data_IF_991483452929
#
_entry.id   IF_991483452929
#
_cell.length_a   1.000
_cell.length_b   1.000
_cell.length_c   1.000
_cell.angle_alpha   90.00
_cell.angle_beta   90.00
_cell.angle_gamma   90.00
#
_symmetry.space_group_name_H-M   'P 1'
#
loop_
_entity.id
_entity.type
_entity.pdbx_description
1 polymer ?
#
# COMPACT_ATOMS: atom_id res chain seq x y z
N UNK A 1 35.35 -5.99 -12.76
CA UNK A 1 34.90 -6.57 -11.68
C UNK A 1 33.79 -7.57 -11.85
N UNK A 2 33.09 -8.71 -11.10
CA UNK A 2 31.97 -9.27 -11.12
C UNK A 2 30.97 -8.65 -10.73
N UNK A 3 30.00 -7.97 -11.17
CA UNK A 3 29.26 -7.36 -10.81
C UNK A 3 28.50 -8.28 -9.96
N UNK A 4 27.77 -7.50 -8.47
CA UNK A 4 27.19 -8.03 -7.39
C UNK A 4 25.84 -8.58 -7.94
N UNK A 5 24.91 -9.53 -7.33
CA UNK A 5 23.67 -9.83 -7.73
C UNK A 5 22.76 -8.99 -6.28
N UNK A 6 21.90 -7.47 -6.90
CA UNK A 6 20.75 -7.34 -5.92
C UNK A 6 19.63 -7.86 -6.19
N UNK A 7 18.86 -8.28 -5.50
CA UNK A 7 17.49 -8.93 -5.60
C UNK A 7 16.67 -8.34 -5.29
N UNK A 8 15.36 -7.35 -5.43
CA UNK A 8 14.69 -6.63 -4.92
C UNK A 8 12.97 -7.41 -4.62
N UNK A 9 12.66 -7.65 -3.72
CA UNK A 9 11.20 -8.01 -3.60
C UNK A 9 10.32 -7.16 -3.40
N UNK A 10 9.35 -6.83 -4.07
CA UNK A 10 8.34 -6.03 -4.52
C UNK A 10 8.60 -4.24 -5.50
N UNK A 11 7.65 -4.15 -6.05
CA UNK A 11 8.16 -2.82 -7.28
C UNK A 11 7.13 -1.56 -6.69
N UNK A 12 7.15 -1.22 -5.37
CA UNK A 12 6.36 -0.30 -5.32
C UNK A 12 7.15 0.77 -5.05
N UNK A 13 6.69 2.32 -4.73
CA UNK A 13 7.25 3.26 -4.90
C UNK A 13 9.01 3.48 -3.65
N UNK A 14 8.80 2.78 -2.87
CA UNK A 14 10.08 3.16 -2.00
C UNK A 14 11.15 1.92 -2.29
N UNK A 15 10.94 1.01 -2.90
CA UNK A 15 12.11 -0.16 -3.40
C UNK A 15 12.39 0.75 -4.57
N UNK A 16 11.62 1.19 -5.71
CA UNK A 16 12.13 1.43 -7.02
C UNK A 16 12.75 3.08 -6.84
N UNK A 17 12.49 3.73 -5.54
CA UNK A 17 13.31 4.58 -5.35
C UNK A 17 14.88 4.32 -4.68
N UNK A 18 14.84 3.57 -4.35
CA UNK A 18 16.04 3.03 -3.93
C UNK A 18 16.37 2.39 -4.84
N UNK A 19 16.67 1.92 -5.51
CA UNK A 19 16.88 1.42 -7.05
C UNK A 19 17.55 2.90 -7.84
N UNK A 20 16.77 3.88 -8.11
CA UNK A 20 16.61 4.93 -8.71
C UNK A 20 18.01 5.80 -8.06
N UNK A 21 18.15 6.25 -6.55
CA UNK A 21 18.98 6.22 -5.60
C UNK A 21 20.56 5.80 -5.73
N UNK A 22 20.16 4.69 -6.05
CA UNK A 22 21.47 3.50 -6.07
C UNK A 22 22.08 3.99 -7.33
N UNK A 23 21.39 3.60 -7.92
CA UNK A 23 21.79 4.14 -9.66
C UNK A 23 22.67 5.08 -10.08
N UNK A 24 21.97 6.40 -9.45
CA UNK A 24 23.20 7.20 -9.10
C UNK A 24 24.39 7.15 -8.42
N UNK A 25 24.71 6.74 -7.43
CA UNK A 25 25.67 6.47 -7.19
C UNK A 25 27.03 5.63 -7.86
N UNK A 26 25.99 4.03 -7.72
CA UNK A 26 26.87 3.21 -8.65
C UNK A 26 26.46 2.52 -9.46
N UNK A 27 26.50 3.33 -10.65
CA UNK A 27 25.35 2.42 -12.05
C UNK A 27 26.09 0.89 -11.99
N UNK A 28 27.47 0.88 -11.89
CA UNK A 28 27.83 -0.48 -12.55
C UNK A 28 28.05 -1.64 -11.20
N UNK A 29 27.73 -1.19 -10.06
CA UNK A 29 27.83 -2.05 -8.94
C UNK A 29 26.98 -3.40 -9.05
N UNK A 30 25.76 -3.90 -9.39
CA UNK A 30 24.67 -4.51 -9.18
C UNK A 30 24.35 -4.75 -10.86
N UNK A 31 23.83 -6.31 -10.17
CA UNK A 31 22.61 -6.47 -11.92
C UNK A 31 21.96 -7.01 -10.71
N UNK A 32 20.68 -5.91 -11.24
CA UNK A 32 19.67 -6.00 -10.38
C UNK A 32 18.62 -6.72 -11.50
N UNK A 33 18.16 -7.82 -9.76
CA UNK A 33 16.05 -8.35 -10.40
C UNK A 33 15.52 -7.95 -9.46
N UNK A 34 14.27 -7.49 -10.05
CA UNK A 34 13.42 -6.81 -9.22
C UNK A 34 11.74 -7.97 -9.33
N UNK A 35 11.41 -8.50 -8.39
CA UNK A 35 9.75 -9.15 -8.31
C UNK A 35 8.70 -7.82 -8.14
N UNK A 36 8.05 -8.25 -9.10
CA UNK A 36 6.45 -7.21 -8.82
C UNK A 36 5.43 -8.09 -8.63
N UNK A 37 4.35 -8.37 -7.40
CA UNK A 37 3.03 -9.31 -7.69
C UNK A 37 2.33 -8.94 -8.23
N UNK A 38 1.99 -7.59 -8.63
CA UNK A 38 1.34 -6.85 -9.31
C UNK A 38 1.96 -7.00 -10.78
N UNK A 39 1.12 -6.72 -12.02
CA UNK A 39 1.04 -6.59 -12.92
C UNK A 39 1.28 -5.31 -13.70
N UNK A 40 1.58 -4.50 -13.11
CA UNK A 40 1.96 -3.41 -13.56
C UNK A 40 3.75 -2.81 -13.03
N UNK A 41 4.09 -1.65 -14.28
CA UNK A 41 5.33 -1.41 -13.63
C UNK A 41 5.23 -0.31 -12.16
N UNK A 42 6.39 -0.27 -11.93
CA UNK A 42 5.65 1.15 -10.48
C UNK A 42 5.26 2.44 -11.04
N UNK A 43 4.45 2.51 -10.34
CA UNK A 43 3.05 3.88 -10.24
C UNK A 43 2.97 4.69 -8.86
N UNK A 44 2.45 5.85 -9.01
CA UNK A 44 2.44 6.79 -8.14
C UNK A 44 1.09 5.83 -6.87
N UNK A 45 1.26 5.06 -6.07
CA UNK A 45 -0.06 4.75 -5.27
C UNK A 45 -1.19 5.79 -4.49
N UNK A 46 -0.54 7.30 -4.43
CA UNK A 46 -0.88 8.44 -3.80
C UNK A 46 -2.21 8.79 -4.77
N UNK A 47 -1.64 8.59 -6.40
CA UNK A 47 -2.32 9.01 -7.12
C UNK A 47 -3.16 8.16 -7.67
N UNK A 48 -3.83 7.09 -6.94
CA UNK A 48 -5.06 5.93 -7.44
C UNK A 48 -6.35 6.81 -6.78
N UNK A 49 -6.08 7.94 -5.91
CA UNK A 49 -7.48 8.79 -5.49
C UNK A 49 -7.76 9.81 -6.72
N UNK A 50 -6.95 10.47 -7.08
CA UNK A 50 -7.39 11.28 -8.20
C UNK A 50 -7.68 10.23 -9.74
N UNK A 51 -7.17 8.82 -9.79
CA UNK A 51 -7.85 8.12 -10.69
C UNK A 51 -9.11 7.77 -10.51
N UNK A 52 -9.67 7.19 -9.21
CA UNK A 52 -11.12 7.20 -9.03
C UNK A 52 -12.01 7.88 -8.88
N UNK A 53 -11.31 9.19 -8.73
CA UNK A 53 -12.07 10.77 -8.83
C UNK A 53 -12.24 11.14 -10.38
N UNK A 54 -11.84 10.00 -11.21
CA UNK A 54 -11.55 10.44 -13.02
C UNK A 54 -11.26 11.91 -13.62
N UNK A 55 -10.07 12.04 -12.32
CA UNK A 55 -8.80 13.41 -12.36
C UNK A 55 -7.90 12.83 -13.18
N UNK A 56 -7.54 11.86 -13.32
CA UNK A 56 -6.13 11.02 -14.08
C UNK A 56 -6.38 9.86 -14.76
N UNK A 57 -5.60 9.23 -15.59
CA UNK A 57 -6.08 8.00 -15.83
C UNK A 57 -4.58 7.21 -15.35
N UNK A 58 -4.80 5.40 -15.10
CA UNK A 58 -3.64 5.00 -14.53
C UNK A 58 -2.31 5.25 -15.17
N UNK A 59 -2.13 5.57 -16.67
CA UNK A 59 -0.62 6.16 -17.71
C UNK A 59 -0.49 6.99 -16.79
N UNK A 60 -1.01 8.13 -16.17
CA UNK A 60 -0.95 9.10 -15.88
C UNK A 60 0.17 8.97 -14.40
N UNK A 61 -0.10 7.75 -13.82
CA UNK A 61 0.56 7.45 -12.85
C UNK A 61 1.65 6.88 -12.58
N UNK A 62 2.19 6.13 -13.85
CA UNK A 62 3.48 5.51 -14.25
C UNK A 62 4.65 6.67 -13.90
N UNK A 63 5.34 5.94 -12.80
CA UNK A 63 6.61 6.53 -12.60
C UNK A 63 7.69 6.06 -13.71
N UNK A 64 7.80 4.45 -13.81
CA UNK A 64 9.10 3.89 -14.26
C UNK A 64 8.17 3.36 -14.42
N UNK A 65 8.14 3.30 -16.50
CA UNK A 65 7.74 2.40 -17.27
C UNK A 65 8.52 0.86 -17.67
N UNK A 66 7.99 0.31 -18.62
CA UNK A 66 9.31 -1.12 -18.77
C UNK A 66 10.57 -0.28 -19.34
N UNK A 67 10.31 0.74 -20.14
CA UNK A 67 11.47 0.92 -20.90
C UNK A 67 12.53 1.61 -20.27
N UNK A 68 11.84 2.23 -18.73
CA UNK A 68 13.41 2.92 -17.56
C UNK A 68 13.74 1.52 -17.09
N UNK A 69 13.22 0.39 -16.89
CA UNK A 69 13.86 -0.85 -16.69
C UNK A 69 14.50 -1.50 -17.75
N UNK A 70 14.30 -1.38 -18.77
CA UNK A 70 15.20 -2.01 -20.07
C UNK A 70 16.68 -0.70 -19.66
N UNK A 71 16.56 0.38 -20.11
CA UNK A 71 17.87 1.56 -19.86
C UNK A 71 18.38 1.30 -19.17
N UNK A 72 17.93 1.11 -17.66
CA UNK A 72 18.76 0.59 -16.70
C UNK A 72 19.25 -0.67 -16.41
N UNK A 73 19.29 -1.86 -17.40
CA UNK A 73 19.46 -3.33 -17.26
C UNK A 73 19.06 -3.76 -15.91
N UNK A 74 17.49 -3.71 -15.61
CA UNK A 74 16.88 -4.01 -14.41
C UNK A 74 16.14 -5.51 -14.76
N UNK A 75 16.53 -6.16 -14.42
CA UNK A 75 15.55 -7.40 -14.72
C UNK A 75 14.30 -8.01 -14.20
N UNK A 76 13.10 -7.56 -14.99
CA UNK A 76 12.05 -7.17 -13.83
C UNK A 76 10.88 -7.89 -14.12
N UNK A 77 10.30 -8.70 -13.14
CA UNK A 77 9.55 -10.35 -13.09
C UNK A 77 8.27 -9.17 -12.76
N UNK A 78 7.37 -9.37 -13.64
CA UNK A 78 5.78 -8.47 -13.45
C UNK A 78 4.73 -9.58 -12.90
N UNK A 79 3.92 -10.06 -11.98
CA UNK A 79 3.01 -10.44 -11.87
C UNK A 79 3.07 -12.06 -10.90
N UNK A 80 5.04 -11.64 -10.84
CA UNK A 80 5.43 -12.50 -9.99
C UNK A 80 5.83 -12.64 -8.22
N UNK A 81 4.97 -13.27 -7.67
CA UNK A 81 5.26 -13.89 -6.52
C UNK A 81 6.32 -14.46 -5.70
N UNK A 82 7.00 -13.54 -5.48
CA UNK A 82 8.04 -14.47 -4.18
C UNK A 82 7.15 -15.15 -3.22
N UNK A 83 7.44 -15.96 -2.82
CA UNK A 83 7.11 -17.03 -1.96
C UNK A 83 8.06 -17.46 -0.79
N UNK A 84 9.22 -17.19 -1.51
CA UNK A 84 10.26 -18.29 -0.11
C UNK A 84 11.69 -17.18 -0.17
N UNK A 85 12.37 -16.98 0.71
CA UNK A 85 14.02 -16.31 0.62
C UNK A 85 14.75 -18.00 1.41
N UNK A 86 15.57 -17.81 1.01
CA UNK A 86 16.36 -19.36 1.22
C UNK A 86 18.07 -18.49 1.81
N UNK A 87 18.15 -18.21 2.91
CA UNK A 87 19.19 -17.32 3.07
C UNK A 87 20.42 -18.08 3.44
N UNK A 88 20.31 -19.34 3.34
CA UNK A 88 21.34 -20.61 3.34
C UNK A 88 21.98 -20.19 2.11
N UNK A 89 21.40 -20.38 0.96
CA UNK A 89 21.73 -20.71 -0.19
C UNK A 89 21.91 -19.25 -1.06
N UNK A 90 21.50 -18.19 -0.57
CA UNK A 90 21.03 -17.06 -0.45
C UNK A 90 20.25 -16.66 -2.35
N UNK A 91 18.97 -17.73 -2.32
CA UNK A 91 18.30 -17.58 -3.31
C UNK A 91 16.67 -16.75 -2.65
N UNK A 92 16.19 -16.37 -4.30
CA UNK A 92 14.56 -16.31 -3.98
C UNK A 92 14.16 -17.16 -4.61
N UNK A 93 12.99 -17.98 -4.02
CA UNK A 93 12.12 -18.37 -5.25
C UNK A 93 10.84 -17.49 -5.26
N UNK A 94 10.26 -17.57 -6.68
CA UNK A 94 9.45 -16.25 -6.94
C UNK A 94 8.35 -17.77 -7.98
N UNK A 95 6.77 -17.62 -8.05
CA UNK A 95 6.25 -18.30 -8.79
C UNK A 95 5.36 -16.81 -9.41
N UNK A 96 5.18 -17.41 -11.17
CA UNK A 96 4.87 -16.24 -12.14
C UNK A 96 3.06 -16.54 -11.82
N UNK A 97 2.60 -15.76 -13.27
CA UNK A 97 1.27 -16.13 -13.42
C UNK A 97 0.50 -17.48 -13.76
N UNK A 98 1.72 -17.79 -14.75
CA UNK A 98 1.81 -19.24 -15.18
C UNK A 98 2.23 -20.28 -14.11
N UNK A 99 1.91 -19.71 -12.80
CA UNK A 99 2.52 -21.31 -12.05
C UNK A 99 3.40 -21.71 -11.86
N UNK A 100 4.95 -21.19 -13.04
CA UNK A 100 6.40 -21.28 -12.95
C UNK A 100 7.17 -20.97 -12.06
N UNK A 101 7.98 -21.81 -11.28
CA UNK A 101 8.69 -21.36 -10.64
C UNK A 101 10.13 -20.55 -11.09
N UNK A 102 10.66 -19.70 -10.69
CA UNK A 102 11.64 -18.70 -10.57
C UNK A 102 12.38 -18.84 -9.82
N UNK A 103 13.99 -18.84 -9.58
CA UNK A 103 14.66 -19.23 -8.11
C UNK A 103 16.04 -18.28 -9.02
N UNK A 104 16.00 -16.74 -8.01
CA UNK A 104 17.51 -15.83 -8.37
C UNK A 104 18.34 -16.18 -7.29
N UNK A 105 19.14 -16.08 -7.10
CA UNK A 105 20.89 -15.96 -6.00
C UNK A 105 20.82 -14.43 -5.89
N UNK A 106 21.43 -14.46 -5.10
CA UNK A 106 21.44 -12.73 -4.65
C UNK A 106 22.80 -12.62 -3.65
N UNK A 107 23.51 -11.88 -3.82
CA UNK A 107 23.95 -11.09 -3.01
C UNK A 107 23.85 -9.85 -1.83
N UNK A 108 23.19 -9.11 -2.27
CA UNK A 108 22.27 -8.35 -1.57
C UNK A 108 20.81 -8.50 -1.80
N UNK A 109 20.00 -8.51 -0.84
CA UNK A 109 18.30 -8.97 -0.99
C UNK A 109 17.62 -7.15 -0.43
N UNK A 110 16.81 -6.45 -1.17
CA UNK A 110 16.11 -5.65 -0.55
C UNK A 110 14.56 -6.29 -0.47
N UNK A 111 13.93 -6.13 0.96
CA UNK A 111 12.85 -6.36 0.88
C UNK A 111 12.26 -5.04 0.89
N UNK A 112 11.19 -5.03 0.00
CA UNK A 112 10.29 -3.66 -0.26
C UNK A 112 8.87 -3.97 -0.34
N UNK A 113 7.89 -5.02 0.37
CA UNK A 113 7.12 -5.67 -0.25
C UNK A 113 5.63 -4.92 0.47
N UNK A 114 5.78 -3.66 1.08
CA UNK A 114 4.78 -2.53 1.76
C UNK A 114 4.01 -3.64 2.29
N UNK A 115 2.38 -3.23 2.71
CA UNK A 115 1.84 -3.13 3.43
C UNK A 115 0.72 -3.55 2.80
N UNK A 116 -0.37 -4.38 3.53
CA UNK A 116 -1.64 -5.32 2.81
C UNK A 116 -2.67 -4.01 4.46
N UNK A 117 -4.04 -4.17 3.29
CA UNK A 117 -4.87 -3.18 4.16
C UNK A 117 -5.85 -3.96 5.30
N UNK A 118 -5.77 -3.85 6.41
CA UNK A 118 -6.36 -4.11 7.29
C UNK A 118 -7.79 -4.50 7.33
N UNK A 119 -8.28 -5.50 7.03
CA UNK A 119 -9.89 -6.52 6.87
C UNK A 119 -10.15 -6.57 8.28
N UNK A 120 -11.08 -6.33 8.86
CA UNK A 120 -11.65 -6.29 10.24
C UNK A 120 -12.79 -7.36 10.51
N UNK A 121 -12.29 -8.55 11.42
CA UNK A 121 -13.32 -9.63 11.35
C UNK A 121 -14.44 -9.94 11.70
N UNK A 122 -15.55 -9.02 11.11
CA UNK A 122 -16.74 -9.05 11.11
C UNK A 122 -17.04 -9.93 9.93
N UNK A 123 -18.47 -11.08 10.09
CA UNK A 123 -19.20 -12.09 9.13
C UNK A 123 -19.46 -11.11 7.62
N UNK A 124 -19.33 -11.34 6.93
CA UNK A 124 -20.01 -11.17 5.20
C UNK A 124 -18.78 -10.31 5.09
N UNK A 125 -17.30 -10.17 5.37
CA UNK A 125 -16.01 -9.52 4.71
C UNK A 125 -15.43 -9.97 3.43
N UNK A 126 -15.90 -10.99 3.15
CA UNK A 126 -15.49 -11.66 1.72
C UNK A 126 -16.27 -12.25 0.97
N UNK A 127 -17.58 -10.77 1.14
CA UNK A 127 -18.71 -10.86 0.17
C UNK A 127 -18.47 -9.90 -1.06
N UNK A 128 -18.67 -10.73 -2.33
CA UNK A 128 -18.74 -9.84 -3.43
C UNK A 128 -19.13 -8.61 -3.36
N UNK A 129 -18.82 -7.39 -3.34
CA UNK A 129 -18.65 -6.22 -3.18
C UNK A 129 -17.80 -5.89 -1.88
N UNK A 130 -17.56 -6.11 -1.15
CA UNK A 130 -16.68 -5.90 -0.10
C UNK A 130 -15.21 -6.02 -0.32
N UNK A 131 -14.56 -5.07 -0.49
CA UNK A 131 -13.05 -4.87 -1.10
C UNK A 131 -12.60 -3.75 -0.33
N UNK A 132 -11.03 -3.61 -0.16
CA UNK A 132 -10.25 -2.50 0.51
C UNK A 132 -9.85 -1.47 -1.01
N UNK A 133 -9.28 -0.79 -0.33
CA UNK A 133 -8.61 0.47 -1.48
C UNK A 133 -7.29 0.59 -1.04
N UNK A 134 -6.29 -0.40 -2.26
CA UNK A 134 -4.56 -0.08 -2.05
C UNK A 134 -3.98 -0.02 -3.45
N UNK A 135 -4.71 -0.77 -4.34
CA UNK A 135 -3.94 -0.82 -5.50
C UNK A 135 -5.19 -0.18 -6.78
N UNK A 136 -4.37 -0.61 -8.21
CA UNK A 136 -5.00 0.04 -9.23
C UNK A 136 -6.29 -1.35 -9.64
N UNK A 137 -6.17 -2.67 -9.16
CA UNK A 137 -7.50 -3.77 -9.09
C UNK A 137 -8.67 -3.18 -8.40
N UNK A 138 -8.59 -2.91 -6.95
CA UNK A 138 -9.25 -2.12 -6.05
C UNK A 138 -9.70 -1.20 -6.51
N UNK A 139 -9.21 -0.11 -7.28
CA UNK A 139 -9.25 1.33 -8.21
C UNK A 139 -10.32 1.18 -9.34
N UNK A 140 -10.06 -0.06 -9.94
CA UNK A 140 -10.72 -0.72 -11.41
C UNK A 140 -12.27 -0.85 -10.63
N UNK A 141 -11.91 -2.01 -9.88
CA UNK A 141 -13.51 -2.93 -9.17
C UNK A 141 -14.00 -1.48 -8.36
N UNK A 142 -13.81 -0.62 -8.16
CA UNK A 142 -14.36 0.84 -7.32
C UNK A 142 -15.11 1.55 -9.08
N UNK A 143 -14.51 2.02 -9.59
CA UNK A 143 -14.86 2.37 -10.90
C UNK A 143 -16.04 1.86 -11.91
N UNK A 144 -15.95 0.03 -11.61
CA UNK A 144 -16.43 -0.66 -12.34
C UNK A 144 -18.28 -0.97 -11.56
N UNK A 145 -17.96 -0.83 -9.82
CA UNK A 145 -19.30 -0.54 -9.15
C UNK A 145 -19.73 0.30 -9.47
N UNK A 146 -19.29 1.43 -9.44
CA UNK A 146 -19.97 2.66 -9.76
C UNK A 146 -20.61 3.00 -10.70
N UNK A 147 -20.47 2.71 -11.56
CA UNK A 147 -21.24 2.52 -13.22
C UNK A 147 -22.00 1.81 -12.84
N UNK A 148 -22.19 0.54 -12.23
CA UNK A 148 -23.28 -0.55 -11.88
C UNK A 148 -24.24 -0.17 -10.91
N UNK A 149 -24.23 0.56 -9.75
CA UNK A 149 -24.73 0.18 -8.51
C UNK A 149 -24.54 1.76 -7.69
N UNK A 150 -26.01 1.92 -6.88
CA UNK A 150 -26.05 2.93 -6.67
C UNK A 150 -25.14 3.75 -4.81
N UNK A 151 -25.02 3.14 -3.99
CA UNK A 151 -25.04 3.00 -2.28
C UNK A 151 -23.68 2.27 -1.92
N UNK A 152 -22.63 3.18 -1.65
CA UNK A 152 -21.01 2.64 -1.52
C UNK A 152 -21.67 2.82 0.06
N UNK A 153 -20.77 2.24 0.84
CA UNK A 153 -20.11 2.56 2.18
C UNK A 153 -19.01 2.57 2.44
N UNK A 154 -18.33 3.46 2.79
CA UNK A 154 -17.02 3.57 3.31
C UNK A 154 -16.51 3.03 4.85
N UNK A 155 -16.14 1.99 5.19
CA UNK A 155 -15.59 1.98 6.26
C UNK A 155 -14.19 2.75 7.13
N UNK A 156 -13.95 3.44 7.64
CA UNK A 156 -12.92 4.29 8.31
C UNK A 156 -12.70 5.91 7.39
N UNK A 157 -12.54 6.86 8.64
CA UNK A 157 -12.69 7.90 8.18
C UNK A 157 -11.72 8.54 8.62
N UNK A 158 -10.06 8.22 7.97
CA UNK A 158 -8.95 8.47 8.02
C UNK A 158 -9.05 8.75 6.37
N UNK A 159 -7.49 9.34 6.18
CA UNK A 159 -6.72 9.89 5.30
C UNK A 159 -7.84 8.89 3.23
N UNK A 160 -7.53 7.79 3.30
CA UNK A 160 -7.46 7.16 2.11
C UNK A 160 -8.76 6.69 2.47
N UNK A 161 -9.69 6.77 3.40
CA UNK A 161 -11.31 6.31 3.21
C UNK A 161 -11.87 7.52 2.80
N UNK A 162 -11.93 8.72 3.28
CA UNK A 162 -12.32 9.77 2.80
C UNK A 162 -12.01 9.92 1.18
N UNK A 163 -10.67 10.25 0.81
CA UNK A 163 -10.59 9.97 -0.63
C UNK A 163 -11.06 9.19 -1.19
N UNK A 164 -11.54 7.75 -0.78
CA UNK A 164 -12.50 6.98 -1.78
C UNK A 164 -13.92 7.32 -2.06
N UNK A 165 -14.13 8.05 -0.12
CA UNK A 165 -15.53 8.26 -0.48
C UNK A 165 -15.93 9.41 -1.53
N UNK A 166 -14.66 10.40 -1.65
CA UNK A 166 -15.04 11.24 -2.83
C UNK A 166 -15.14 11.01 -3.83
N UNK A 167 -14.03 9.99 -4.28
CA UNK A 167 -13.69 9.56 -5.81
C UNK A 167 -15.51 8.93 -5.99
N UNK A 168 -15.68 7.86 -4.91
CA UNK A 168 -17.05 7.17 -5.71
C UNK A 168 -18.29 8.18 -5.65
N UNK A 169 -18.47 9.27 -4.87
CA UNK A 169 -19.08 10.29 -4.84
C UNK A 169 -19.30 11.27 -6.18
N UNK A 170 -18.12 11.42 -6.40
CA UNK A 170 -17.95 12.10 -7.93
C UNK A 170 -18.03 11.37 -9.10
N UNK A 171 -17.78 9.81 -9.14
CA UNK A 171 -18.82 9.35 -9.66
C UNK A 171 -19.99 8.74 -9.85
N UNK A 172 -20.71 9.71 -9.09
CA UNK A 172 -22.72 9.38 -8.64
C UNK A 172 -23.19 8.62 -7.46
N UNK A 173 -22.32 7.96 -6.95
CA UNK A 173 -22.88 7.07 -5.66
C UNK A 173 -23.31 8.01 -4.73
N UNK A 174 -24.47 7.36 -4.35
CA UNK A 174 -24.42 8.14 -2.77
C UNK A 174 -23.81 7.23 -1.58
N UNK A 175 -22.42 8.11 -1.46
CA UNK A 175 -21.71 7.54 -0.15
C UNK A 175 -22.17 8.02 1.11
N UNK A 176 -21.63 6.74 2.18
CA UNK A 176 -22.23 6.88 3.62
C UNK A 176 -20.75 6.46 3.97
N UNK A 177 -20.02 7.43 4.85
CA UNK A 177 -18.72 6.76 5.57
C UNK A 177 -19.04 6.63 6.98
N UNK A 178 -18.56 5.25 7.37
CA UNK A 178 -18.82 4.84 8.77
C UNK A 178 -17.63 5.17 9.40
N UNK A 179 -17.81 5.65 11.06
CA UNK A 179 -16.38 5.78 11.71
C UNK A 179 -16.89 5.37 13.21
N UNK A 180 -15.83 4.86 13.84
CA UNK A 180 -15.98 4.09 15.36
C UNK A 180 -15.62 5.21 16.44
N UNK A 181 -14.95 6.43 15.71
CA UNK A 181 -14.96 7.49 16.53
C UNK A 181 -15.78 8.34 16.76
N UNK A 182 -15.63 9.58 17.39
CA UNK A 182 -16.33 11.02 17.00
C UNK A 182 -16.35 11.94 16.15
N UNK A 183 -15.37 11.89 15.49
CA UNK A 183 -14.82 12.98 14.70
C UNK A 183 -13.88 11.95 13.16
N UNK A 184 -13.57 12.84 12.45
CA UNK A 184 -13.22 12.14 11.32
C UNK A 184 -11.64 12.44 11.02
N UNK A 185 -10.95 11.50 10.39
CA UNK A 185 -9.13 12.50 10.87
C UNK A 185 -8.43 12.55 12.12
N UNK A 186 -9.11 11.38 12.93
CA UNK A 186 -8.62 11.65 14.49
C UNK A 186 -7.06 11.79 14.96
N UNK A 187 -6.70 11.18 13.65
CA UNK A 187 -5.13 10.91 14.03
C UNK A 187 -4.04 11.88 13.75
N UNK A 188 -5.43 12.79 12.99
CA UNK A 188 -4.09 14.04 12.21
C UNK A 188 -5.18 15.20 12.72
N UNK A 189 -6.15 15.77 13.12
CA UNK A 189 -7.27 16.73 13.54
C UNK A 189 -7.43 16.34 14.76
N UNK A 190 -7.55 17.51 15.65
CA UNK A 190 -8.38 17.66 16.92
C UNK A 190 -9.66 17.48 16.81
N UNK A 191 -10.88 18.21 17.77
CA UNK A 191 -11.96 17.39 17.33
C UNK A 191 -12.81 18.85 16.62
N UNK A 192 -12.66 19.62 17.02
CA UNK A 192 -12.84 20.81 15.84
C UNK A 192 -12.28 20.89 14.84
N UNK A 193 -11.05 21.12 14.20
CA UNK A 193 -11.41 20.98 12.71
C UNK A 193 -12.02 19.20 11.99
N UNK A 194 -11.88 18.65 13.09
CA UNK A 194 -12.57 17.23 12.12
C UNK A 194 -13.83 17.34 12.19
N UNK A 195 -14.43 17.83 12.85
CA UNK A 195 -16.10 18.49 12.38
C UNK A 195 -16.40 19.47 11.99
N UNK A 196 -15.09 20.51 11.55
CA UNK A 196 -15.51 21.58 10.36
C UNK A 196 -15.65 20.76 9.03
N UNK A 197 -13.97 19.74 8.86
CA UNK A 197 -13.88 18.87 7.83
C UNK A 197 -14.77 18.04 7.15
N UNK A 198 -15.92 17.63 8.16
CA UNK A 198 -16.54 16.66 8.16
C UNK A 198 -18.24 17.78 7.61
N UNK A 199 -18.40 18.50 8.15
CA UNK A 199 -19.39 19.62 7.39
C UNK A 199 -19.25 20.27 6.39
N UNK A 200 -17.73 20.22 5.89
CA UNK A 200 -17.63 20.59 4.44
C UNK A 200 -17.62 19.31 3.26
N UNK A 201 -17.28 18.02 4.14
CA UNK A 201 -17.92 17.12 3.21
C UNK A 201 -19.17 16.82 2.79
N UNK A 202 -19.90 17.13 4.09
CA UNK A 202 -21.69 16.99 4.05
C UNK A 202 -21.99 17.88 2.87
N UNK A 203 -21.53 18.55 2.80
CA UNK A 203 -21.88 20.02 1.73
C UNK A 203 -21.95 19.21 0.26
N UNK A 204 -21.00 18.53 0.42
CA UNK A 204 -20.69 18.03 -1.00
C UNK A 204 -21.38 16.59 -1.08
N UNK A 205 -22.49 16.27 -0.37
CA UNK A 205 -23.41 14.86 -0.42
C UNK A 205 -23.29 13.94 -0.31
N UNK A 206 -21.80 13.48 0.79
CA UNK A 206 -21.26 12.81 1.69
C UNK A 206 -22.21 12.55 2.94
N UNK A 207 -22.78 11.28 3.54
CA UNK A 207 -23.21 10.80 4.36
C UNK A 207 -22.28 10.62 5.77
N UNK A 208 -22.04 10.37 7.01
CA UNK A 208 -21.64 10.16 7.90
C UNK A 208 -22.29 9.20 9.09
N UNK A 209 -22.08 8.06 9.42
CA UNK A 209 -22.58 8.04 10.57
C UNK A 209 -21.14 7.24 11.37
N UNK A 210 -21.18 8.41 12.50
CA UNK A 210 -20.20 8.12 13.41
C UNK A 210 -20.08 7.80 15.08
N UNK A 211 -19.71 7.13 15.90
CA UNK A 211 -19.53 6.41 16.93
C UNK A 211 -20.26 4.66 15.91
N UNK A 212 -20.02 4.68 15.39
CA UNK A 212 -20.51 3.33 14.21
C UNK A 212 -19.61 2.00 14.78
N UNK A 213 -19.88 0.95 15.31
CA UNK A 213 -19.21 -0.31 15.26
C UNK A 213 -20.41 -1.16 14.05
N UNK A 214 -19.55 -1.57 13.12
CA UNK A 214 -20.00 -2.87 12.23
C UNK A 214 -20.09 -3.49 12.86
N UNK A 215 -21.33 -4.69 12.80
CA UNK A 215 -21.14 -6.16 13.39
C UNK A 215 -21.36 -6.89 12.32
N UNK A 216 -22.01 -6.87 10.99
CA UNK A 216 -21.67 -7.75 10.05
C UNK A 216 -22.05 -6.66 8.42
N UNK A 217 -21.92 -7.54 7.57
CA UNK A 217 -21.58 -7.18 6.04
C UNK A 217 -23.34 -8.40 5.67
N UNK A 218 -24.34 -7.72 5.28
CA UNK A 218 -25.19 -8.99 5.14
C UNK A 218 -25.33 -9.14 3.46
N UNK A 219 -25.25 -10.23 2.82
CA UNK A 219 -25.97 -10.89 1.74
C UNK A 219 -27.33 -10.44 1.24
N UNK A 220 -27.45 -10.15 0.14
CA UNK A 220 -28.60 -10.00 -0.12
C UNK A 220 -29.13 -11.53 -1.30
N UNK A 221 -30.38 -11.25 -2.23
CA UNK A 221 -30.47 -12.44 -2.81
C UNK A 221 -29.10 -12.81 -3.61
N UNK A 222 -28.50 -11.87 -4.16
CA UNK A 222 -27.34 -12.09 -5.16
C UNK A 222 -26.72 -13.11 -4.43
N UNK A 223 -26.35 -12.89 -3.42
CA UNK A 223 -25.02 -13.49 -2.79
C UNK A 223 -24.18 -12.43 -2.85
N UNK A 224 -24.37 -11.29 -3.27
CA UNK A 224 -23.25 -9.74 -2.97
C UNK A 224 -23.71 -9.39 -1.82
N UNK A 225 -23.09 -8.35 -1.41
CA UNK A 225 -23.22 -7.32 -0.03
C UNK A 225 -24.60 -6.35 -0.43
N UNK A 226 -25.40 -6.41 0.37
CA UNK A 226 -26.40 -5.51 0.58
C UNK A 226 -26.66 -4.41 1.30
N UNK A 227 -26.37 -4.68 2.45
CA UNK A 227 -26.41 -3.81 3.78
C UNK A 227 -25.22 -4.12 4.98
N UNK A 228 -25.17 -2.84 5.52
CA UNK A 228 -24.27 -2.70 6.63
C UNK A 228 -25.06 -2.82 7.88
N UNK A 229 -24.59 -3.65 8.53
CA UNK A 229 -25.03 -3.78 9.92
C UNK A 229 -24.66 -3.03 11.28
N UNK A 230 -25.09 -2.44 12.05
CA UNK A 230 -24.34 -1.87 13.25
C UNK A 230 -24.76 -2.15 14.48
N UNK A 231 -23.77 -2.64 15.68
CA UNK A 231 -23.68 -3.16 16.70
C UNK A 231 -24.98 -2.46 17.55
N UNK A 232 -25.32 -1.30 17.14
CA UNK A 232 -26.55 -0.61 17.84
C UNK A 232 -27.90 -1.14 17.12
N UNK A 233 -27.96 -1.88 16.03
CA UNK A 233 -28.99 -2.39 15.39
C UNK A 233 -29.74 -1.43 14.21
N UNK A 234 -29.22 -0.92 14.19
CA UNK A 234 -29.20 -0.25 12.84
C UNK A 234 -28.49 -1.12 11.51
N UNK A 235 -28.72 -0.90 10.67
CA UNK A 235 -28.64 -1.30 9.28
C UNK A 235 -28.73 -0.04 8.20
N UNK A 236 -27.85 -0.04 7.46
CA UNK A 236 -27.74 0.88 5.64
C UNK A 236 -27.63 0.20 4.68
N UNK A 237 -28.55 0.56 3.56
CA UNK A 237 -28.25 -0.62 2.33
C UNK A 237 -26.62 0.31 1.83
N UNK A 238 -26.22 -1.06 0.74
CA UNK A 238 -24.96 -1.02 0.45
C UNK A 238 -24.74 -1.75 -0.50
N UNK A 239 -24.33 -1.69 -1.86
CA UNK A 239 -23.94 -2.42 -3.24
C UNK A 239 -22.20 -2.35 -3.39
N UNK A 240 -21.58 -1.26 -2.97
CA UNK A 240 -20.27 -1.62 -2.40
C UNK A 240 -19.61 -1.11 -0.89
N UNK A 241 -19.02 -1.86 -0.44
CA UNK A 241 -18.16 -1.64 1.26
C UNK A 241 -16.72 -1.56 0.95
N UNK A 242 -16.48 -0.51 0.84
CA UNK A 242 -14.82 0.20 0.98
C UNK A 242 -14.27 -0.15 2.10
N UNK A 243 -13.55 -1.14 2.65
CA UNK A 243 -12.47 -1.22 4.17
C UNK A 243 -11.47 -0.09 4.14
N UNK A 244 -11.41 0.45 4.68
CA UNK A 244 -10.17 1.91 5.01
C UNK A 244 -9.72 1.40 6.31
N UNK A 245 -9.76 0.85 6.90
CA UNK A 245 -9.68 0.57 8.44
C UNK A 245 -7.95 0.72 8.98
N UNK A 246 -7.67 0.66 7.96
CA UNK A 246 -5.55 1.03 8.25
C UNK A 246 -5.15 -0.17 7.64
N UNK A 247 -3.41 -0.37 7.64
CA UNK A 247 -2.71 -0.78 7.06
C UNK A 247 -1.77 -2.46 7.94
N UNK A 248 -1.51 -3.39 7.50
CA UNK A 248 0.05 -4.28 7.82
C UNK A 248 0.31 -4.42 7.60
N UNK A 249 1.76 -4.13 7.80
CA UNK A 249 3.46 -4.13 7.42
C UNK A 249 3.63 -5.94 6.65
N UNK A 250 3.81 -6.38 5.51
CA UNK A 250 4.40 -6.78 4.96
C UNK A 250 5.14 -7.71 5.43
N UNK A 251 5.47 -8.64 6.43
CA UNK A 251 6.13 -9.24 7.15
C UNK A 251 6.40 -11.11 7.04
N UNK A 252 5.53 -11.40 6.50
CA UNK A 252 5.29 -13.42 6.73
C UNK A 252 6.56 -13.87 5.72
N UNK A 253 6.90 -13.09 4.60
CA UNK A 253 8.29 -13.89 3.73
C UNK A 253 9.31 -13.69 4.54
N UNK A 254 9.54 -12.62 5.27
CA UNK A 254 10.58 -12.04 6.18
C UNK A 254 10.74 -13.40 7.72
N UNK A 255 9.57 -13.22 7.89
CA UNK A 255 9.24 -14.15 9.25
C UNK A 255 9.59 -15.76 8.36
N UNK A 256 9.12 -15.95 7.52
CA UNK A 256 9.33 -17.60 7.39
C UNK A 256 11.01 -17.73 6.98
N UNK A 257 11.85 -16.35 6.42
CA UNK A 257 13.00 -16.61 6.09
C UNK A 257 13.72 -16.72 7.64
N UNK A 258 13.39 -16.32 8.87
CA UNK A 258 13.73 -16.22 10.09
C UNK A 258 14.20 -14.80 10.78
N UNK A 259 13.93 -13.92 9.29
CA UNK A 259 14.19 -12.58 10.02
C UNK A 259 13.59 -11.85 11.06
N UNK A 260 14.27 -11.02 11.79
CA UNK A 260 13.81 -10.54 12.99
C UNK A 260 12.83 -9.41 12.66
N UNK A 261 11.16 -9.57 12.82
CA UNK A 261 10.24 -8.61 12.55
C UNK A 261 9.22 -8.12 13.93
N UNK A 262 9.22 -6.61 14.33
CA UNK A 262 8.29 -6.81 15.15
C UNK A 262 7.23 -5.10 14.58
N UNK A 263 5.98 -6.08 14.09
CA UNK A 263 4.98 -4.88 13.75
C UNK A 263 5.77 -4.13 11.99
N UNK A 264 6.75 -4.90 11.68
CA UNK A 264 7.39 -4.41 10.57
C UNK A 264 9.15 -5.29 10.68
N UNK A 265 9.34 -5.60 9.55
CA UNK A 265 11.24 -6.09 9.52
C UNK A 265 12.12 -4.49 10.13
N UNK A 266 12.48 -5.25 11.22
CA UNK A 266 13.22 -4.93 11.74
C UNK A 266 14.50 -4.18 11.40
N UNK A 267 15.12 -3.02 11.07
CA UNK A 267 16.18 -2.77 10.70
C UNK A 267 16.64 -1.44 11.55
N UNK A 268 18.00 -1.35 11.10
CA UNK A 268 19.18 -0.57 11.91
C UNK A 268 18.93 0.72 10.85
N UNK A 269 19.92 2.14 11.67
CA UNK A 269 19.62 3.41 10.86
C UNK A 269 20.30 3.12 9.63
N UNK A 270 20.77 1.90 8.76
CA UNK A 270 21.32 1.71 7.46
C UNK A 270 20.14 1.43 6.26
N UNK A 271 19.09 0.91 7.00
CA UNK A 271 17.97 0.23 6.40
C UNK A 271 18.16 -1.63 6.78
N UNK A 272 19.32 -2.18 7.20
CA UNK A 272 19.67 -3.28 7.13
C UNK A 272 19.68 -3.94 7.98
N UNK A 273 18.92 -5.00 8.06
CA UNK A 273 18.50 -6.34 9.16
C UNK A 273 19.50 -7.14 9.57
N UNK A 274 19.36 -7.70 10.52
CA UNK A 274 20.51 -8.18 11.51
C UNK A 274 20.73 -8.78 10.62
N UNK A 275 20.68 -9.43 9.35
CA UNK A 275 21.17 -10.35 8.31
C UNK A 275 22.11 -8.93 7.66
N UNK A 276 23.73 -8.91 7.40
CA UNK A 276 23.93 -7.81 6.74
C UNK A 276 23.95 -7.98 5.24
N UNK A 277 23.41 -9.01 4.31
CA UNK A 277 22.66 -9.01 3.08
C UNK A 277 21.66 -8.77 3.23
N UNK A 278 20.65 -8.49 3.86
CA UNK A 278 19.19 -7.95 3.68
C UNK A 278 18.47 -6.52 4.21
N UNK A 279 18.31 -5.87 3.64
CA UNK A 279 17.46 -4.61 3.70
C UNK A 279 15.91 -4.31 3.51
N UNK A 280 15.97 -3.46 4.28
CA UNK A 280 14.20 -3.46 3.96
C UNK A 280 13.72 -1.76 3.99
N UNK A 281 13.03 -1.91 3.31
CA UNK A 281 12.53 -0.43 2.83
C UNK A 281 10.95 0.07 2.97
N UNK A 282 10.79 0.55 3.01
CA UNK A 282 8.98 1.25 2.95
C UNK A 282 8.15 0.55 4.44
N UNK A 283 7.14 0.43 3.61
CA UNK A 283 5.93 0.04 5.28
C UNK A 283 6.23 -1.19 5.23
N UNK A 284 6.81 -1.96 4.94
CA UNK A 284 7.38 -3.13 5.85
C UNK A 284 8.43 -3.06 6.71
N UNK A 285 9.27 -1.94 6.55
CA UNK A 285 10.30 -1.74 7.39
C UNK A 285 9.64 -1.21 8.96
N UNK A 286 10.09 -1.84 9.95
CA UNK A 286 10.88 -1.20 11.36
C UNK A 286 11.79 -0.43 11.69
N UNK A 287 11.62 0.66 12.11
CA UNK A 287 12.98 1.43 12.29
C UNK A 287 12.85 2.23 13.85
N UNK A 288 13.73 2.00 14.37
CA UNK A 288 13.45 2.31 15.80
C UNK A 288 12.28 2.26 16.58
N UNK A 289 11.20 0.95 16.36
CA UNK A 289 9.71 0.65 16.71
C UNK A 289 8.97 1.29 15.88
N UNK A 290 8.99 2.12 15.17
CA UNK A 290 8.06 2.98 14.34
C UNK A 290 8.10 2.11 12.67
N UNK A 291 7.01 2.18 12.33
CA UNK A 291 6.64 1.70 10.62
C UNK A 291 5.99 3.36 10.13
N UNK A 292 6.50 3.23 9.01
CA UNK A 292 5.54 4.46 8.54
C UNK A 292 4.90 4.16 7.23
N UNK A 293 3.59 4.74 7.45
CA UNK A 293 2.56 4.72 6.25
C UNK A 293 2.14 5.47 5.41
N UNK A 294 3.90 6.40 5.32
CA UNK A 294 3.70 7.81 4.11
C UNK A 294 4.99 7.81 2.93
N UNK A 295 4.56 8.31 2.17
CA UNK A 295 5.53 8.38 1.09
C UNK A 295 6.99 8.81 1.30
N UNK A 296 7.16 10.24 2.09
CA UNK A 296 7.81 11.17 2.11
C UNK A 296 8.96 10.16 3.22
N UNK A 297 8.64 9.60 4.37
CA UNK A 297 9.48 8.90 5.23
C UNK A 297 10.55 7.58 4.35
N UNK A 298 9.45 7.53 3.62
CA UNK A 298 9.81 6.02 2.53
C UNK A 298 10.90 6.18 1.54
N UNK A 299 10.81 7.42 1.43
CA UNK A 299 11.91 8.25 -0.36
C UNK A 299 13.34 8.15 1.30
N UNK A 300 12.77 8.90 2.02
CA UNK A 300 14.07 9.27 2.99
C UNK A 300 14.91 7.67 3.34
N UNK A 301 13.99 6.69 3.52
CA UNK A 301 14.48 5.38 3.85
C UNK A 301 15.47 4.77 2.33
N UNK A 302 14.86 5.35 1.38
CA UNK A 302 15.75 4.56 -0.01
C UNK A 302 17.00 5.50 0.15
N UNK A 303 16.78 6.69 0.07
CA UNK A 303 18.17 7.24 0.24
C UNK A 303 19.19 6.91 0.72
N UNK A 304 19.08 6.40 2.20
CA UNK A 304 19.86 5.93 2.76
C UNK A 304 20.16 4.74 2.84
N UNK A 305 19.24 4.13 2.38
CA UNK A 305 19.61 2.50 1.69
C UNK A 305 20.33 2.49 0.91
N UNK A 306 20.13 3.05 -0.44
CA UNK A 306 21.43 2.85 -1.67
C UNK A 306 22.41 3.20 -1.72
N UNK A 307 22.78 4.45 -0.55
CA UNK A 307 24.14 4.97 0.33
C UNK A 307 24.48 4.36 0.71
N UNK A 308 23.91 3.07 1.74
CA UNK A 308 24.37 1.96 2.54
C UNK A 308 25.02 0.53 1.77
N UNK A 309 24.06 0.13 0.73
CA UNK A 309 23.87 -0.55 -0.68
C UNK A 309 25.26 -0.36 -1.74
N UNK A 310 25.61 1.34 -1.82
CA UNK A 310 26.52 1.78 -2.92
C UNK A 310 28.20 1.48 -1.66
N UNK A 311 27.95 1.40 -0.63
CA UNK A 311 29.22 0.84 0.29
C UNK A 311 29.94 2.35 0.71
N UNK A 312 29.38 3.19 0.76
CA UNK A 312 29.47 4.88 0.55
C UNK A 312 29.31 4.92 2.35
N UNK A 313 28.43 4.50 3.06
CA UNK A 313 28.71 4.11 4.95
C UNK A 313 28.20 5.23 5.22
N UNK A 314 27.42 6.31 4.62
CA UNK A 314 27.59 7.47 5.42
C UNK A 314 26.34 8.30 6.03
N UNK A 315 25.55 7.91 5.31
CA UNK A 315 23.67 7.68 5.56
C UNK A 315 23.76 7.39 6.86
N UNK A 316 22.43 8.21 7.51
CA UNK A 316 22.15 7.33 9.03
C UNK A 316 20.36 8.05 8.84
N UNK A 317 19.21 6.78 8.90
CA UNK A 317 18.25 7.43 8.68
C UNK A 317 17.84 7.58 10.45
N UNK A 318 17.52 8.64 10.40
CA UNK A 318 17.03 9.13 12.13
C UNK A 318 15.43 9.10 12.05
N UNK A 319 14.59 8.85 11.74
CA UNK A 319 13.27 8.65 11.32
C UNK A 319 13.05 10.23 10.77
N UNK A 320 11.38 10.25 11.08
CA UNK A 320 10.79 11.38 10.42
C UNK A 320 9.67 12.07 10.62
N UNK A 321 9.61 12.96 10.26
CA UNK A 321 8.67 13.72 10.73
C UNK A 321 7.85 13.60 9.82
N UNK A 322 6.09 13.39 10.09
CA UNK A 322 5.12 12.85 9.39
C UNK A 322 4.43 13.97 9.05
N UNK A 323 3.78 14.40 7.35
CA UNK A 323 2.75 15.24 6.72
C UNK A 323 1.76 14.57 6.23
N UNK A 324 0.48 15.17 6.27
CA UNK A 324 -0.64 14.47 5.32
C UNK A 324 -1.46 15.71 4.53
N UNK A 325 -1.87 15.04 3.48
CA UNK A 325 -2.42 16.16 2.71
C UNK A 325 -3.49 15.68 2.51
N UNK A 326 -4.91 16.15 2.76
CA UNK A 326 -6.05 14.93 1.85
C UNK A 326 -6.21 15.48 0.70
N UNK A 327 -7.02 14.40 -0.29
CA UNK A 327 -7.03 14.52 -1.70
C UNK A 327 -8.24 14.99 -1.61
N UNK A 328 -8.78 15.87 -1.33
CA UNK A 328 -10.67 16.07 -1.76
C UNK A 328 -10.49 17.14 -2.58
N UNK A 329 -11.03 17.31 -3.86
CA UNK A 329 -11.44 18.40 -4.57
C UNK A 329 -12.40 18.82 -4.35
N UNK A 330 -12.17 20.36 -4.45
CA UNK A 330 -13.13 21.53 -4.35
C UNK A 330 -12.83 22.63 -3.01
#
# INVERSE_FOLDING_TARGET
>A
MRKLKLVMVGNGMAGVRTLEELRKIAPDMYDITVFGAEPHPNYNRILLSPVLAGEMTIQDIILNDLQWYADNGITLHLGARVTEIDRRNRSVIATDRNGQTITVDYDRLLIATGSTPFMPPFPGRDLPGVISYRDIKDTDEMIDAAARYRHAVVIGAGLLGLEAANGLALRGMAVTVVHNSEWIMERQLDRTAGKMLQAELEKKGMQFKMNAQTAELVAGESGRVAAVKFKDGDSIPADLVCVAAGIRPNVELAEKAGIHCNRGIVVNDTLQSYDPRVYAVGECANHRGTAYGLVAPLFEQAKVCANHLAEMGIGRYQGSVTSTKLKVTG
#
